data_IF_408777574727
#
_entry.id   IF_408777574727
#
_cell.length_a   1.000
_cell.length_b   1.000
_cell.length_c   1.000
_cell.angle_alpha   90.00
_cell.angle_beta   90.00
_cell.angle_gamma   90.00
#
_symmetry.space_group_name_H-M   'P 1'
#
loop_
_entity.id
_entity.type
_entity.pdbx_description
1 polymer ?
#
# COMPACT_ATOMS: atom_id res chain seq x y z
N UNK A 1 1.41 -26.66 52.27
CA UNK A 1 1.56 -25.30 52.41
C UNK A 1 2.09 -24.51 50.99
N UNK A 2 1.51 -23.35 50.90
CA UNK A 2 1.46 -22.15 50.01
C UNK A 2 3.05 -21.92 49.48
N UNK A 3 2.82 -22.02 48.02
CA UNK A 3 2.85 -20.39 47.85
C UNK A 3 2.89 -20.37 46.41
N UNK A 4 2.31 -19.49 46.05
CA UNK A 4 1.80 -18.20 45.22
C UNK A 4 2.56 -17.19 45.01
N UNK A 5 3.39 -17.20 43.72
CA UNK A 5 3.77 -16.10 43.22
C UNK A 5 3.33 -15.49 42.41
N UNK A 6 2.48 -14.29 42.75
CA UNK A 6 1.84 -13.38 41.95
C UNK A 6 2.89 -12.24 41.38
N UNK A 7 3.36 -12.52 39.84
CA UNK A 7 3.92 -11.17 39.31
C UNK A 7 2.71 -10.47 38.35
N UNK A 8 2.42 -9.78 39.45
CA UNK A 8 1.41 -8.46 38.54
C UNK A 8 2.80 -7.57 37.70
N UNK A 9 2.65 -7.56 36.32
CA UNK A 9 3.00 -6.88 35.55
C UNK A 9 2.66 -5.04 35.70
N UNK A 10 3.47 -4.47 35.86
CA UNK A 10 3.22 -2.90 36.13
C UNK A 10 2.96 -1.94 34.77
N UNK A 11 1.67 -2.34 34.28
CA UNK A 11 1.30 -1.26 33.25
C UNK A 11 1.49 0.28 34.07
N UNK A 12 2.87 0.75 34.06
CA UNK A 12 2.91 2.49 33.76
C UNK A 12 1.75 3.47 32.87
N UNK A 13 0.67 3.98 33.31
CA UNK A 13 -0.06 4.82 33.31
C UNK A 13 0.62 5.90 32.61
N UNK A 14 1.15 5.99 31.01
CA UNK A 14 1.70 6.99 30.48
C UNK A 14 0.27 7.81 30.11
N UNK A 15 0.72 8.67 31.17
CA UNK A 15 -0.62 10.30 30.62
C UNK A 15 -0.51 10.93 29.80
N UNK A 16 -0.55 10.66 28.48
CA UNK A 16 -0.40 11.66 27.54
C UNK A 16 -0.81 13.45 27.75
N UNK A 17 0.32 13.88 27.69
CA UNK A 17 0.02 15.41 28.10
C UNK A 17 0.64 15.77 26.80
N UNK A 18 -0.14 16.75 25.91
CA UNK A 18 -0.01 17.56 24.93
C UNK A 18 0.39 18.58 25.55
N UNK A 19 1.96 18.65 25.09
CA UNK A 19 2.43 19.68 24.60
C UNK A 19 2.94 20.29 23.54
N UNK A 20 2.29 21.07 23.05
CA UNK A 20 2.87 22.07 22.02
C UNK A 20 3.92 21.61 20.82
N UNK A 21 3.64 20.37 20.00
CA UNK A 21 4.81 20.27 18.83
C UNK A 21 3.91 20.64 17.27
N UNK A 22 3.39 22.08 17.27
CA UNK A 22 3.12 22.63 16.41
C UNK A 22 2.27 21.85 14.80
N UNK A 23 1.40 21.90 14.14
CA UNK A 23 0.95 22.14 12.99
C UNK A 23 1.78 22.40 11.90
N UNK A 24 2.81 21.64 11.84
CA UNK A 24 3.09 21.25 10.42
C UNK A 24 2.27 20.07 9.32
N UNK A 25 1.93 19.52 10.17
CA UNK A 25 1.31 18.23 9.20
C UNK A 25 -0.13 18.58 9.20
N UNK A 26 -0.82 19.73 10.10
CA UNK A 26 -2.10 19.94 9.96
C UNK A 26 -2.29 20.74 8.42
N UNK A 27 -1.47 21.43 8.36
CA UNK A 27 -1.45 22.43 6.75
C UNK A 27 -1.60 21.37 5.95
N UNK A 28 -0.56 20.35 5.97
CA UNK A 28 -0.67 19.32 4.81
C UNK A 28 -1.94 18.66 4.45
N UNK A 29 -2.81 18.70 5.39
CA UNK A 29 -4.05 18.22 5.28
C UNK A 29 -5.06 19.21 4.95
N UNK A 30 -5.47 20.50 5.17
CA UNK A 30 -6.18 21.03 4.40
C UNK A 30 -5.54 21.48 3.36
N UNK A 31 -4.09 21.28 2.54
CA UNK A 31 -3.88 21.36 1.10
C UNK A 31 -4.10 19.99 0.20
N UNK A 32 -4.12 18.72 0.69
CA UNK A 32 -4.65 17.32 0.34
C UNK A 32 -5.81 17.58 -0.08
N UNK A 33 -6.83 18.16 0.98
CA UNK A 33 -8.65 18.04 0.45
C UNK A 33 -8.91 19.19 -0.26
N UNK A 34 -8.16 20.38 -0.19
CA UNK A 34 -7.97 21.43 -1.06
C UNK A 34 -8.07 21.30 -2.26
N UNK A 35 -7.08 19.89 -2.98
CA UNK A 35 -6.25 19.66 -4.33
C UNK A 35 -7.57 19.37 -5.31
N UNK A 36 -8.07 20.20 -5.60
CA UNK A 36 -8.77 19.62 -6.66
C UNK A 36 -7.46 18.97 -7.54
N UNK A 37 -7.69 17.57 -8.46
CA UNK A 37 -6.72 17.38 -9.20
C UNK A 37 -6.06 18.21 -10.49
N UNK A 38 -5.42 18.90 -9.99
CA UNK A 38 -4.47 19.45 -11.10
C UNK A 38 -3.63 18.98 -11.31
N UNK A 39 -3.55 18.66 -12.40
CA UNK A 39 -2.07 18.27 -13.37
C UNK A 39 -1.12 19.18 -12.67
N UNK A 40 -0.15 18.00 -12.13
CA UNK A 40 1.27 18.26 -11.20
C UNK A 40 1.83 19.00 -12.96
N UNK A 41 2.27 20.32 -12.72
CA UNK A 41 3.25 20.72 -13.41
C UNK A 41 4.15 20.53 -13.91
N UNK A 42 4.86 20.40 -15.39
CA UNK A 42 5.72 18.89 -16.06
C UNK A 42 7.09 19.56 -15.75
N UNK A 43 7.66 20.45 -14.39
CA UNK A 43 8.97 21.54 -14.74
C UNK A 43 10.16 21.25 -13.42
N UNK A 44 9.27 20.10 -12.92
CA UNK A 44 10.61 19.80 -11.93
C UNK A 44 11.41 19.11 -12.87
N UNK A 45 12.51 19.52 -12.98
CA UNK A 45 13.66 19.13 -13.49
C UNK A 45 14.61 17.85 -12.73
N UNK A 46 14.31 17.35 -12.48
CA UNK A 46 15.41 16.14 -11.53
C UNK A 46 17.03 16.35 -12.87
N UNK A 47 17.87 16.67 -12.53
CA UNK A 47 18.90 16.80 -13.06
C UNK A 47 19.88 15.53 -13.62
N UNK A 48 19.79 15.19 -15.09
CA UNK A 48 20.59 13.83 -15.16
C UNK A 48 22.04 13.43 -13.96
N UNK A 49 22.13 14.60 -13.57
CA UNK A 49 23.89 13.90 -12.96
C UNK A 49 22.86 13.86 -11.39
N UNK A 50 21.80 13.23 -10.64
CA UNK A 50 21.70 12.63 -9.57
C UNK A 50 20.90 11.35 -10.23
N UNK A 51 20.30 11.53 -11.28
CA UNK A 51 19.73 9.96 -11.74
C UNK A 51 21.08 9.05 -12.17
N UNK A 52 22.12 9.56 -12.60
CA UNK A 52 23.70 9.02 -13.25
C UNK A 52 24.12 8.71 -11.31
N UNK A 53 24.21 9.08 -10.63
CA UNK A 53 24.42 8.89 -9.52
C UNK A 53 23.66 7.52 -8.41
N UNK A 54 22.55 7.95 -8.81
CA UNK A 54 21.79 6.92 -8.10
C UNK A 54 21.84 5.87 -8.91
N UNK A 55 22.00 5.39 -10.07
CA UNK A 55 21.61 4.48 -11.33
C UNK A 55 23.06 4.15 -11.33
N UNK A 56 24.44 4.69 -11.54
CA UNK A 56 25.51 3.86 -11.33
C UNK A 56 25.74 2.93 -9.83
N UNK A 57 25.43 3.51 -8.32
CA UNK A 57 25.20 2.58 -7.14
C UNK A 57 24.06 1.44 -7.62
N UNK A 58 23.17 1.54 -8.15
CA UNK A 58 22.25 0.39 -8.36
C UNK A 58 23.05 -0.45 -9.49
N UNK A 59 23.58 -0.31 -10.45
CA UNK A 59 24.26 -0.65 -11.71
C UNK A 59 25.47 -1.67 -10.89
N UNK A 60 26.44 -0.99 -9.95
CA UNK A 60 27.78 -1.01 -8.78
C UNK A 60 27.01 -2.54 -8.43
N UNK A 61 25.62 -2.41 -7.39
CA UNK A 61 25.33 -3.79 -6.75
C UNK A 61 24.02 -4.65 -7.21
N UNK A 62 24.21 -4.51 -9.09
CA UNK A 62 23.74 -5.49 -9.47
C UNK A 62 24.83 -6.30 -10.53
N UNK A 63 25.94 -5.31 -10.94
CA UNK A 63 26.66 -6.06 -11.07
C UNK A 63 27.58 -7.19 -10.21
N UNK A 64 27.35 -7.09 -8.99
CA UNK A 64 27.46 -8.30 -7.59
C UNK A 64 26.64 -9.61 -7.45
N UNK A 65 25.67 -9.35 -8.10
CA UNK A 65 24.86 -10.61 -8.37
C UNK A 65 24.92 -11.59 -9.47
N UNK A 66 25.77 -11.87 -9.94
CA UNK A 66 26.22 -12.96 -10.74
C UNK A 66 25.75 -14.24 -10.60
N UNK A 67 24.21 -14.26 -10.29
CA UNK A 67 23.87 -15.72 -10.30
C UNK A 67 24.38 -17.07 -11.97
N UNK A 68 25.23 -17.93 -11.51
CA UNK A 68 25.52 -19.01 -12.23
C UNK A 68 24.35 -19.66 -12.28
N UNK A 69 23.49 -19.59 -13.28
CA UNK A 69 21.98 -20.15 -13.73
C UNK A 69 21.84 -20.02 -15.28
N UNK A 70 21.85 -21.37 -15.81
CA UNK A 70 21.71 -21.65 -16.91
C UNK A 70 20.27 -21.15 -17.48
N UNK A 71 20.50 -20.76 -18.28
CA UNK A 71 19.24 -20.06 -19.05
C UNK A 71 18.37 -21.92 -19.55
N UNK A 72 17.16 -21.53 -19.01
CA UNK A 72 15.87 -22.40 -19.74
C UNK A 72 15.67 -22.24 -21.16
N UNK A 73 15.56 -22.35 -22.02
CA UNK A 73 15.30 -21.97 -23.15
C UNK A 73 13.72 -22.13 -23.33
N UNK A 74 13.29 -20.99 -23.03
CA UNK A 74 12.09 -20.43 -23.58
C UNK A 74 11.51 -21.09 -24.99
N UNK A 75 10.60 -22.34 -24.44
CA UNK A 75 10.13 -22.53 -26.02
C UNK A 75 9.19 -20.99 -26.79
N UNK A 76 9.77 -21.59 -28.73
CA UNK A 76 9.20 -20.00 -29.46
C UNK A 76 7.82 -19.88 -29.53
N UNK A 77 7.06 -18.80 -28.32
CA UNK A 77 5.96 -17.95 -28.79
C UNK A 77 6.74 -16.95 -28.94
N UNK A 78 6.88 -16.38 -30.10
CA UNK A 78 7.50 -14.94 -31.18
C UNK A 78 5.61 -14.41 -30.59
N UNK A 79 6.26 -13.38 -29.24
CA UNK A 79 5.24 -12.08 -29.65
C UNK A 79 6.41 -10.98 -30.29
N UNK A 80 6.00 -11.07 -31.20
CA UNK A 80 6.45 -9.48 -32.47
C UNK A 80 5.54 -8.77 -31.85
N UNK A 81 6.33 -7.66 -31.36
CA UNK A 81 6.38 -6.34 -30.63
C UNK A 81 6.75 -5.78 -31.71
N UNK A 82 6.61 -5.74 -33.12
CA UNK A 82 7.55 -4.60 -34.32
C UNK A 82 7.53 -3.41 -34.18
N UNK A 83 8.01 -2.98 -32.97
CA UNK A 83 7.82 -1.76 -33.24
C UNK A 83 9.04 -0.99 -31.92
N UNK A 84 9.93 -0.17 -32.33
CA UNK A 84 10.57 0.43 -30.99
C UNK A 84 9.81 1.29 -30.11
N UNK A 85 10.35 1.36 -28.77
CA UNK A 85 9.62 1.73 -27.62
C UNK A 85 9.69 3.28 -28.42
N UNK A 86 8.17 3.99 -27.91
CA UNK A 86 8.20 5.63 -28.66
C UNK A 86 9.07 6.29 -27.25
N UNK A 87 9.88 7.44 -27.14
CA UNK A 87 9.99 8.34 -26.07
C UNK A 87 8.55 9.48 -26.51
N UNK A 88 7.31 8.81 -25.43
CA UNK A 88 6.41 10.14 -25.29
C UNK A 88 6.64 10.59 -23.93
N UNK A 89 5.50 11.68 -23.82
CA UNK A 89 5.10 12.39 -22.16
C UNK A 89 3.96 11.29 -21.93
N UNK A 90 4.90 10.97 -21.00
CA UNK A 90 3.47 10.17 -20.06
C UNK A 90 2.36 10.56 -19.70
N UNK A 91 1.59 9.54 -19.91
CA UNK A 91 0.07 9.89 -19.88
C UNK A 91 -0.37 8.81 -18.80
N UNK A 92 -0.91 9.58 -18.01
CA UNK A 92 -1.37 8.59 -16.61
C UNK A 92 -2.99 7.91 -16.64
N UNK A 93 -3.35 7.38 -17.00
CA UNK A 93 -4.84 6.55 -16.86
C UNK A 93 -5.17 5.90 -18.45
N UNK A 94 -6.55 5.93 -18.54
CA UNK A 94 -7.08 4.93 -20.01
C UNK A 94 -7.28 5.90 -20.93
N UNK A 95 -6.77 7.41 -21.11
CA UNK A 95 -6.53 8.27 -22.04
C UNK A 95 -6.06 7.87 -23.45
N UNK A 96 -5.03 7.12 -23.74
CA UNK A 96 -4.76 7.14 -24.75
C UNK A 96 -5.54 6.03 -25.87
N UNK A 97 -5.66 6.54 -26.73
CA UNK A 97 -5.96 6.61 -28.27
C UNK A 97 -5.86 4.91 -28.50
N UNK A 98 -4.59 4.47 -28.30
CA UNK A 98 -4.11 3.14 -28.80
C UNK A 98 -4.82 1.90 -27.87
N UNK A 99 -4.64 2.12 -26.82
CA UNK A 99 -5.34 1.15 -25.18
C UNK A 99 -6.91 0.61 -25.88
N UNK A 100 -7.23 1.15 -26.63
CA UNK A 100 -8.69 0.09 -27.31
C UNK A 100 -8.18 -1.00 -27.86
N UNK A 101 -6.99 -0.78 -28.70
CA UNK A 101 -6.65 -2.33 -29.31
C UNK A 101 -5.79 -2.97 -28.15
N UNK A 102 -5.81 -2.87 -26.89
CA UNK A 102 -5.62 -3.97 -25.48
C UNK A 102 -6.84 -4.50 -25.15
N UNK A 103 -8.07 -4.30 -25.70
CA UNK A 103 -9.28 -4.38 -24.68
C UNK A 103 -9.93 -5.38 -24.75
N UNK A 104 -9.92 -6.24 -23.77
CA UNK A 104 -10.04 -7.73 -23.50
C UNK A 104 -12.04 -7.88 -23.19
N UNK A 105 -12.94 -7.92 -23.78
CA UNK A 105 -14.27 -8.10 -23.84
C UNK A 105 -14.60 -9.08 -23.00
N UNK A 106 -15.28 -9.44 -21.40
CA UNK A 106 -16.00 -10.50 -21.42
C UNK A 106 -16.97 -10.70 -22.47
N UNK A 107 -16.98 -12.09 -22.06
CA UNK A 107 -18.50 -12.93 -23.14
C UNK A 107 -19.28 -13.86 -22.12
N UNK A 108 -18.78 -14.78 -20.91
CA UNK A 108 -19.34 -14.68 -19.64
C UNK A 108 -18.28 -15.21 -18.58
N UNK A 109 -19.32 -15.33 -17.03
CA UNK A 109 -18.28 -15.24 -16.33
C UNK A 109 -19.18 -16.44 -15.62
N UNK A 110 -18.17 -17.23 -14.63
CA UNK A 110 -18.41 -18.35 -13.53
C UNK A 110 -18.05 -18.32 -12.83
N UNK A 111 -18.76 -18.57 -11.79
CA UNK A 111 -17.72 -18.73 -10.13
C UNK A 111 -17.78 -20.29 -9.71
N UNK A 112 -16.63 -20.50 -9.95
CA UNK A 112 -16.17 -21.92 -9.72
C UNK A 112 -15.09 -22.25 -8.45
N UNK A 113 -14.90 -21.39 -7.76
CA UNK A 113 -15.32 -21.30 -5.90
C UNK A 113 -15.57 -20.27 -4.62
N UNK A 114 -16.18 -20.63 -3.93
CA UNK A 114 -16.57 -19.12 -2.92
C UNK A 114 -16.22 -19.25 -1.82
N UNK A 115 -15.62 -18.84 -1.14
CA UNK A 115 -14.76 -18.62 -0.37
C UNK A 115 -15.17 -17.03 0.79
N UNK A 116 -14.42 -17.61 2.11
CA UNK A 116 -14.78 -16.24 3.26
C UNK A 116 -14.39 -15.24 2.69
N UNK A 117 -13.02 -15.22 2.00
CA UNK A 117 -12.65 -13.49 1.91
C UNK A 117 -12.73 -12.98 0.37
N UNK A 118 -12.90 -13.98 -0.34
CA UNK A 118 -12.60 -13.68 -1.79
C UNK A 118 -13.31 -15.06 -2.53
N UNK A 119 -13.78 -14.89 -3.96
CA UNK A 119 -14.25 -15.75 -4.88
C UNK A 119 -13.13 -16.18 -6.11
N UNK A 120 -13.42 -17.54 -6.70
CA UNK A 120 -12.52 -17.48 -7.79
C UNK A 120 -13.43 -17.17 -9.18
N UNK A 121 -13.30 -16.77 -9.82
CA UNK A 121 -14.47 -16.56 -10.97
C UNK A 121 -13.49 -17.01 -12.23
N UNK A 122 -14.25 -17.69 -13.21
CA UNK A 122 -13.64 -18.03 -14.69
C UNK A 122 -14.44 -17.12 -15.75
N UNK A 123 -13.28 -16.81 -16.54
CA UNK A 123 -13.97 -15.51 -16.81
C UNK A 123 -13.58 -16.07 -18.73
N UNK A 124 -14.83 -16.15 -19.57
CA UNK A 124 -14.10 -16.06 -21.08
C UNK A 124 -14.25 -14.76 -21.91
N UNK A 125 -13.14 -14.45 -22.11
CA UNK A 125 -12.98 -12.96 -22.89
C UNK A 125 -12.98 -13.23 -24.25
N UNK A 126 -13.07 -12.26 -25.06
CA UNK A 126 -12.65 -12.24 -26.87
C UNK A 126 -11.73 -11.00 -26.52
N UNK A 127 -10.69 -11.61 -26.87
CA UNK A 127 -8.88 -11.01 -27.20
C UNK A 127 -9.45 -10.08 -28.18
N UNK A 128 -8.68 -8.83 -28.12
CA UNK A 128 -8.15 -7.85 -29.65
C UNK A 128 -8.57 -8.27 -30.80
N UNK A 129 -7.23 -9.49 -30.92
CA UNK A 129 -7.59 -10.23 -32.61
C UNK A 129 -9.13 -10.99 -32.76
N UNK A 130 -9.72 -11.08 -31.91
CA UNK A 130 -10.93 -11.55 -32.24
C UNK A 130 -11.12 -13.18 -31.82
N UNK A 131 -10.15 -13.23 -31.17
CA UNK A 131 -9.84 -14.92 -30.77
C UNK A 131 -10.59 -15.30 -29.14
N UNK A 132 -10.71 -16.10 -28.80
CA UNK A 132 -11.31 -16.39 -26.99
C UNK A 132 -10.13 -16.89 -26.01
N UNK A 133 -10.43 -16.83 -25.27
CA UNK A 133 -9.09 -17.07 -23.81
C UNK A 133 -10.39 -17.17 -22.84
N UNK A 134 -9.59 -17.82 -21.78
CA UNK A 134 -9.85 -17.81 -20.41
C UNK A 134 -9.05 -17.24 -19.77
N UNK A 135 -9.38 -16.46 -18.28
CA UNK A 135 -9.22 -15.74 -17.17
C UNK A 135 -9.56 -16.22 -15.66
N UNK A 136 -8.53 -16.39 -15.30
CA UNK A 136 -9.52 -17.32 -13.73
C UNK A 136 -8.86 -15.57 -12.70
N UNK A 137 -10.08 -15.17 -12.30
CA UNK A 137 -9.87 -13.74 -11.69
C UNK A 137 -10.34 -13.97 -10.33
N UNK A 138 -9.75 -13.46 -8.81
CA UNK A 138 -10.17 -13.72 -7.99
C UNK A 138 -10.98 -12.06 -7.51
N UNK A 139 -11.49 -12.76 -6.92
CA UNK A 139 -13.01 -11.49 -6.78
C UNK A 139 -12.88 -10.85 -5.34
N UNK A 140 -12.53 -9.95 -4.90
CA UNK A 140 -12.21 -9.56 -3.74
C UNK A 140 -13.32 -7.63 -3.37
N UNK A 141 -13.70 -7.85 -1.96
CA UNK A 141 -14.45 -6.83 -1.67
C UNK A 141 -13.95 -5.40 -1.44
N UNK A 142 -12.17 -5.42 -2.17
CA UNK A 142 -11.51 -4.29 -1.55
C UNK A 142 -10.73 -4.18 -0.34
N UNK A 143 -10.20 -3.22 -0.30
CA UNK A 143 -9.48 -3.48 1.51
C UNK A 143 -9.13 -1.64 1.05
N UNK A 144 -9.13 -1.29 2.97
CA UNK A 144 -8.06 -0.20 3.10
C UNK A 144 -6.84 -0.10 3.95
N UNK A 145 -5.98 0.68 3.97
CA UNK A 145 -4.87 0.88 4.28
C UNK A 145 -4.63 2.33 4.93
N UNK A 146 -3.63 2.39 6.60
CA UNK A 146 -3.74 3.69 7.10
C UNK A 146 -2.90 3.87 8.00
N UNK A 147 -1.99 5.08 7.03
CA UNK A 147 -0.82 5.83 7.63
C UNK A 147 -1.11 6.78 8.51
N UNK A 148 -1.49 5.78 9.81
CA UNK A 148 -1.43 6.73 10.83
C UNK A 148 -0.02 7.55 11.61
N UNK A 149 0.01 8.68 11.28
CA UNK A 149 0.93 9.66 11.54
C UNK A 149 0.61 10.40 13.17
N UNK A 150 1.55 10.48 14.15
CA UNK A 150 1.67 11.01 15.29
C UNK A 150 2.08 12.16 15.04
N UNK A 151 1.75 13.20 15.99
CA UNK A 151 2.53 14.35 16.00
C UNK A 151 3.74 14.39 16.38
N UNK A 152 4.26 13.47 16.83
CA UNK A 152 5.76 13.28 16.83
C UNK A 152 6.24 12.57 15.33
N UNK A 153 5.78 12.50 14.39
CA UNK A 153 6.76 12.02 12.85
C UNK A 153 6.54 10.80 13.29
N UNK A 154 6.03 9.99 14.21
CA UNK A 154 5.75 7.85 14.22
C UNK A 154 4.66 7.91 13.16
N UNK A 155 5.31 6.66 12.92
CA UNK A 155 4.01 5.34 11.98
C UNK A 155 3.75 4.91 12.94
N UNK A 156 2.36 4.42 13.13
CA UNK A 156 1.47 2.97 14.06
C UNK A 156 1.98 1.98 12.75
N UNK A 157 2.26 0.75 12.95
CA UNK A 157 2.48 -0.18 12.24
C UNK A 157 2.00 -1.72 13.30
N UNK A 158 1.61 -2.50 12.25
CA UNK A 158 0.96 -3.70 12.89
C UNK A 158 1.25 -4.99 12.81
N UNK A 159 1.76 -5.93 13.80
CA UNK A 159 2.29 -7.31 13.68
C UNK A 159 1.51 -8.06 13.54
N UNK A 160 1.10 -9.28 12.76
CA UNK A 160 0.11 -9.88 12.34
C UNK A 160 0.73 -11.29 11.83
N UNK A 161 0.67 -12.36 11.77
CA UNK A 161 0.88 -13.37 11.01
C UNK A 161 -0.15 -13.97 10.01
N UNK A 162 0.82 -13.84 9.23
CA UNK A 162 0.09 -13.80 7.76
C UNK A 162 0.23 -15.40 7.35
N UNK A 163 -0.98 -16.40 7.10
CA UNK A 163 -0.81 -17.99 7.29
C UNK A 163 -0.38 -18.48 5.53
N UNK A 164 -0.84 -17.48 4.48
CA UNK A 164 -0.38 -17.54 3.33
C UNK A 164 1.40 -17.66 3.09
N UNK A 165 1.94 -16.65 3.87
CA UNK A 165 3.33 -16.35 4.45
C UNK A 165 4.22 -17.11 4.62
N UNK A 166 3.17 -17.86 5.60
CA UNK A 166 4.18 -18.55 7.03
C UNK A 166 4.68 -17.84 7.82
N UNK A 167 4.47 -16.67 8.61
CA UNK A 167 5.26 -15.71 9.19
C UNK A 167 4.61 -14.42 9.68
N UNK A 168 5.20 -13.67 10.63
CA UNK A 168 4.40 -12.65 10.75
C UNK A 168 5.51 -11.13 9.84
N UNK A 169 4.67 -10.47 9.51
CA UNK A 169 4.70 -9.21 9.19
C UNK A 169 4.81 -8.27 9.43
N UNK A 170 5.38 -6.97 8.85
CA UNK A 170 5.10 -5.71 9.67
C UNK A 170 4.33 -4.64 8.78
N UNK A 171 3.19 -4.25 9.07
CA UNK A 171 2.12 -3.93 8.02
C UNK A 171 1.71 -2.37 8.63
N UNK A 172 1.02 -1.70 7.89
CA UNK A 172 0.00 -0.76 8.15
C UNK A 172 -1.03 -1.31 8.54
N UNK A 173 -1.98 -0.45 9.75
CA UNK A 173 -3.19 -0.88 9.90
C UNK A 173 -3.88 -1.53 8.99
N UNK A 174 -4.77 -2.34 8.46
CA UNK A 174 -5.61 -2.13 7.51
C UNK A 174 -6.54 -3.55 7.58
N UNK A 175 -7.87 -3.63 6.74
CA UNK A 175 -8.89 -4.46 6.55
C UNK A 175 -9.58 -4.29 5.30
N UNK A 176 -10.24 -5.50 5.34
CA UNK A 176 -11.37 -5.63 3.88
C UNK A 176 -12.67 -4.30 4.39
N UNK A 177 -12.89 -3.68 3.21
CA UNK A 177 -14.56 -3.21 2.89
C UNK A 177 -15.48 -4.39 3.54
N UNK A 178 -16.39 -3.93 4.38
CA UNK A 178 -17.75 -5.01 4.27
C UNK A 178 -18.93 -4.56 3.50
N UNK A 179 -20.12 -5.24 3.20
CA UNK A 179 -20.54 -5.21 1.41
C UNK A 179 -21.43 -3.73 1.74
N UNK A 180 -21.23 -2.93 1.10
CA UNK A 180 -21.71 -1.43 0.76
C UNK A 180 -20.90 -0.54 1.79
N UNK A 181 -19.72 -0.81 2.37
CA UNK A 181 -18.85 0.23 3.62
C UNK A 181 -18.87 1.32 2.40
N UNK A 182 -18.68 2.52 2.97
CA UNK A 182 -17.76 3.50 2.63
C UNK A 182 -15.94 3.32 2.82
N UNK A 183 -15.47 3.64 2.02
CA UNK A 183 -13.69 3.74 2.27
C UNK A 183 -13.52 4.10 3.16
N UNK A 184 -14.24 5.37 3.37
CA UNK A 184 -13.30 6.36 4.52
C UNK A 184 -14.01 5.77 6.19
N UNK A 185 -15.45 5.26 5.80
CA UNK A 185 -15.87 4.75 7.39
C UNK A 185 -15.19 3.91 7.63
N UNK A 186 -15.13 2.62 6.67
CA UNK A 186 -14.00 1.66 6.32
C UNK A 186 -12.76 2.08 7.49
N UNK A 187 -11.78 2.98 6.92
CA UNK A 187 -10.41 3.00 7.62
C UNK A 187 -10.67 3.83 8.65
N UNK A 188 -12.08 4.21 9.27
CA UNK A 188 -11.99 4.42 11.05
C UNK A 188 -11.96 3.57 11.52
N UNK A 189 -12.93 2.72 11.42
CA UNK A 189 -13.16 1.53 11.76
C UNK A 189 -12.05 0.48 12.10
N UNK A 190 -11.03 0.35 11.00
CA UNK A 190 -10.06 -0.45 10.99
C UNK A 190 -8.78 0.15 12.06
N UNK A 191 -9.02 1.26 11.92
CA UNK A 191 -7.84 1.93 12.72
C UNK A 191 -8.21 1.98 14.09
N UNK A 192 -9.45 2.08 14.49
CA UNK A 192 -9.61 1.93 15.92
C UNK A 192 -9.91 0.57 16.36
N UNK A 193 -9.69 -0.63 16.00
CA UNK A 193 -10.15 -2.17 16.03
C UNK A 193 -8.77 -2.59 16.37
N UNK A 194 -7.98 -1.97 14.95
CA UNK A 194 -6.51 -2.67 14.99
C UNK A 194 -5.52 -2.06 16.13
N UNK A 195 -5.71 -0.87 16.45
CA UNK A 195 -4.71 -0.08 16.87
C UNK A 195 -5.44 0.26 17.89
N UNK A 196 -6.44 0.53 18.44
CA UNK A 196 -7.10 1.56 19.88
C UNK A 196 -6.97 3.09 19.35
N UNK A 197 -6.64 3.30 17.84
CA UNK A 197 -6.34 4.65 17.82
C UNK A 197 -7.40 5.50 17.10
N UNK A 198 -7.98 6.71 17.39
CA UNK A 198 -9.49 7.36 16.72
C UNK A 198 -8.27 8.72 15.60
N UNK A 199 -8.52 8.54 14.52
CA UNK A 199 -8.17 10.01 13.53
C UNK A 199 -9.27 10.93 13.74
N UNK A 200 -8.61 12.49 14.31
CA UNK A 200 -9.54 13.86 13.86
C UNK A 200 -9.13 14.06 12.48
N UNK A 201 -8.69 13.66 12.18
CA UNK A 201 -8.19 14.02 10.47
C UNK A 201 -8.21 12.53 9.60
N UNK A 202 -8.71 12.05 8.30
CA UNK A 202 -8.41 11.26 7.44
C UNK A 202 -8.48 11.85 6.30
N UNK A 203 -7.49 11.87 5.25
CA UNK A 203 -7.01 12.28 3.85
C UNK A 203 -6.79 10.64 3.43
N UNK A 204 -7.49 11.02 2.23
CA UNK A 204 -7.36 10.04 1.04
C UNK A 204 -5.91 10.12 0.85
N UNK A 205 -5.05 9.13 0.66
CA UNK A 205 -3.80 9.61 -0.37
C UNK A 205 -4.08 9.03 -1.86
N UNK A 206 -3.86 7.80 -2.33
CA UNK A 206 -4.17 6.88 -3.34
C UNK A 206 -4.68 5.48 -3.37
N UNK A 207 -5.22 4.84 -4.68
CA UNK A 207 -6.02 3.73 -4.40
C UNK A 207 -4.57 2.37 -4.86
N UNK A 208 -4.35 1.47 -4.98
CA UNK A 208 -3.37 0.67 -5.53
C UNK A 208 -4.24 -0.92 -5.25
N UNK A 209 -3.74 -0.98 -6.99
CA UNK A 209 -4.42 -2.77 -7.65
C UNK A 209 -3.06 -3.52 -6.83
N UNK A 210 -3.66 -4.26 -5.87
CA UNK A 210 -2.72 -5.35 -5.20
C UNK A 210 -1.93 -6.74 -6.27
N UNK A 211 -2.91 -6.99 -7.24
CA UNK A 211 -1.57 -8.03 -8.56
C UNK A 211 -2.95 -7.85 -9.25
N UNK A 212 -3.18 -7.09 -10.26
CA UNK A 212 -3.82 -6.58 -11.32
C UNK A 212 -3.74 -7.60 -12.35
N UNK A 213 -2.98 -8.61 -12.55
CA UNK A 213 -3.25 -10.15 -13.22
C UNK A 213 -4.08 -10.73 -13.18
N UNK A 214 -4.62 -11.08 -12.06
CA UNK A 214 -5.27 -11.73 -11.70
C UNK A 214 -6.27 -11.63 -10.05
N UNK A 215 -6.74 -10.56 -9.90
CA UNK A 215 -7.07 -10.19 -8.80
C UNK A 215 -8.04 -8.21 -9.47
N UNK A 216 -9.22 -8.18 -9.08
CA UNK A 216 -9.93 -7.07 -8.92
C UNK A 216 -9.17 -6.25 -7.26
N UNK A 217 -8.50 -7.24 -6.62
CA UNK A 217 -8.57 -6.05 -5.50
C UNK A 217 -7.58 -4.88 -5.62
N UNK A 218 -8.29 -4.00 -4.83
CA UNK A 218 -7.90 -2.39 -4.81
C UNK A 218 -7.76 -2.37 -3.13
N UNK A 219 -6.74 -1.23 -2.49
CA UNK A 219 -6.36 -1.03 -1.39
C UNK A 219 -6.93 0.61 -1.50
N UNK A 220 -7.59 0.82 -0.96
CA UNK A 220 -7.55 2.60 -0.73
C UNK A 220 -6.67 2.90 0.64
N UNK A 221 -5.39 3.52 0.28
CA UNK A 221 -4.49 4.63 1.11
C UNK A 221 -5.12 5.87 1.88
N UNK A 222 -5.23 5.64 2.96
CA UNK A 222 -5.14 6.64 4.10
C UNK A 222 -4.39 7.03 4.73
N UNK A 223 -4.09 9.09 4.99
CA UNK A 223 -3.45 9.02 6.27
C UNK A 223 -4.14 9.86 7.03
N UNK A 224 -4.16 9.14 8.88
CA UNK A 224 -4.60 9.73 9.55
C UNK A 224 -3.41 10.41 10.74
N UNK A 225 -4.15 11.56 10.98
CA UNK A 225 -3.15 12.47 12.21
C UNK A 225 -4.31 12.86 13.20
N UNK A 226 -3.95 13.56 14.35
CA UNK A 226 -4.84 13.99 15.43
C UNK A 226 -5.17 12.78 16.06
N UNK A 227 -4.32 11.92 16.19
CA UNK A 227 -4.77 10.39 16.81
C UNK A 227 -5.04 10.43 18.03
N UNK A 228 -5.49 10.19 18.69
CA UNK A 228 -6.49 9.97 20.35
C UNK A 228 -6.38 8.29 20.35
N UNK A 229 -6.50 7.99 21.40
CA UNK A 229 -6.05 6.48 22.04
C UNK A 229 -7.42 6.46 22.79
N UNK A 230 -8.18 5.54 22.07
CA UNK A 230 -9.69 5.18 23.08
C UNK A 230 -9.67 3.36 23.14
N UNK A 231 -8.36 2.73 23.06
CA UNK A 231 -8.53 1.44 23.15
C UNK A 231 -9.15 0.60 22.36
N UNK A 232 -8.24 -0.25 21.84
CA UNK A 232 -8.17 -1.39 20.98
C UNK A 232 -9.51 -2.22 21.04
N UNK A 233 -9.90 -2.90 19.99
CA UNK A 233 -11.05 -4.08 19.86
C UNK A 233 -11.14 -4.85 18.88
N UNK A 234 -9.83 -5.49 18.48
CA UNK A 234 -9.81 -6.53 17.45
C UNK A 234 -10.66 -7.06 17.27
N UNK A 235 -11.06 -7.93 16.40
CA UNK A 235 -12.13 -9.39 15.95
C UNK A 235 -11.29 -10.11 16.65
N UNK A 236 -12.40 -11.36 17.37
CA UNK A 236 -11.82 -12.33 18.12
C UNK A 236 -10.66 -13.33 17.62
N UNK A 237 -10.36 -13.27 16.59
CA UNK A 237 -9.54 -14.30 15.60
C UNK A 237 -8.59 -13.69 15.59
N UNK A 238 -7.94 -12.24 15.38
CA UNK A 238 -6.73 -11.01 15.37
C UNK A 238 -5.78 -11.03 16.50
N UNK A 239 -4.73 -11.73 16.03
CA UNK A 239 -3.53 -11.24 17.25
C UNK A 239 -2.65 -10.29 16.56
N UNK A 240 -2.67 -9.08 17.09
CA UNK A 240 -2.16 -7.83 16.83
C UNK A 240 -1.25 -7.45 17.76
N UNK A 241 0.15 -7.19 17.36
CA UNK A 241 0.72 -6.35 17.92
C UNK A 241 1.17 -4.88 16.96
N UNK A 242 0.75 -3.78 18.06
CA UNK A 242 0.97 -2.43 17.50
C UNK A 242 2.56 -2.02 18.08
N UNK A 243 3.22 -1.28 16.97
CA UNK A 243 4.40 -0.23 17.24
C UNK A 243 4.01 1.30 16.86
N UNK A 244 4.81 1.62 17.36
CA UNK A 244 5.10 3.46 17.02
C UNK A 244 6.82 3.77 16.42
N UNK A 245 6.80 3.84 15.03
CA UNK A 245 7.64 3.68 14.80
C UNK A 245 8.58 5.03 13.99
N UNK A 246 9.68 5.95 14.16
CA UNK A 246 9.59 7.21 13.29
C UNK A 246 9.67 6.64 11.82
N UNK A 247 8.91 7.74 10.78
CA UNK A 247 8.67 7.44 9.92
C UNK A 247 9.95 7.38 8.77
N UNK A 248 11.27 7.72 9.44
CA UNK A 248 12.32 8.02 8.78
C UNK A 248 12.99 6.35 9.11
N UNK A 249 12.73 5.52 10.30
CA UNK A 249 13.27 4.42 10.24
C UNK A 249 12.63 3.35 9.48
N UNK A 250 11.31 3.59 9.01
CA UNK A 250 10.60 3.21 8.11
C UNK A 250 10.75 2.83 7.20
N UNK A 251 11.27 4.12 6.40
CA UNK A 251 11.69 4.35 5.27
C UNK A 251 12.98 3.41 5.11
N UNK A 252 13.73 3.45 6.05
CA UNK A 252 15.12 3.26 5.90
C UNK A 252 15.23 1.72 5.73
N UNK A 253 13.86 0.74 6.19
CA UNK A 253 13.59 -0.09 6.55
C UNK A 253 12.82 -0.83 5.05
N UNK A 254 12.46 -0.14 4.47
CA UNK A 254 12.08 -0.32 3.12
C UNK A 254 13.12 -0.34 2.25
N UNK A 255 13.75 0.82 2.29
CA UNK A 255 15.03 0.83 0.94
C UNK A 255 15.84 -0.34 1.61
N UNK A 256 16.45 -0.51 2.37
CA UNK A 256 16.90 -2.08 3.05
C UNK A 256 15.66 -3.20 2.63
N UNK A 257 15.03 -3.27 2.48
CA UNK A 257 14.49 -4.57 1.72
C UNK A 257 13.88 -5.15 2.85
N UNK A 258 13.99 -4.48 4.05
CA UNK A 258 12.88 -5.14 5.46
C UNK A 258 11.55 -5.42 5.83
N UNK A 259 11.06 -4.60 4.43
CA UNK A 259 9.38 -4.39 4.53
C UNK A 259 9.31 -4.77 3.12
N UNK A 260 8.11 -5.55 3.04
CA UNK A 260 7.59 -6.55 1.94
C UNK A 260 6.41 -6.24 1.76
N UNK A 261 5.99 -5.69 2.68
CA UNK A 261 4.47 -5.37 2.54
C UNK A 261 4.04 -4.14 2.03
N UNK A 262 3.30 -4.28 0.16
CA UNK A 262 3.26 -3.80 -0.43
C UNK A 262 2.83 -2.35 -0.15
N UNK A 263 1.52 -2.51 0.67
CA UNK A 263 0.66 -1.36 1.23
C UNK A 263 1.79 0.07 2.05
N UNK A 264 1.76 -1.11 2.93
CA UNK A 264 3.41 0.01 3.69
C UNK A 264 4.09 0.32 3.05
N UNK A 265 4.74 -0.18 2.04
CA UNK A 265 5.93 0.35 1.04
C UNK A 265 5.47 1.53 0.69
N UNK A 266 4.30 1.12 -0.07
CA UNK A 266 3.66 2.53 -0.86
C UNK A 266 3.29 3.63 0.11
N UNK A 267 2.59 3.71 1.26
CA UNK A 267 2.22 3.89 2.19
C UNK A 267 3.60 5.42 3.02
N UNK A 268 4.85 4.39 3.34
CA UNK A 268 5.97 5.01 4.10
C UNK A 268 6.09 5.94 3.05
N UNK A 269 6.72 5.92 1.47
CA UNK A 269 7.65 6.21 0.34
C UNK A 269 6.66 7.52 0.28
N UNK A 270 5.33 7.92 -0.11
CA UNK A 270 4.39 8.54 -0.45
C UNK A 270 4.79 10.00 1.09
N UNK A 271 4.47 9.36 1.83
CA UNK A 271 4.38 10.36 3.45
C UNK A 271 5.51 10.82 3.34
N UNK A 272 6.55 9.97 3.28
CA UNK A 272 8.17 10.68 2.94
C UNK A 272 8.54 11.78 2.16
N UNK A 273 8.04 11.70 0.83
CA UNK A 273 7.92 12.46 -0.28
C UNK A 273 6.30 13.53 -0.03
N UNK A 274 5.74 13.51 0.75
CA UNK A 274 4.52 14.45 0.79
C UNK A 274 5.63 15.87 1.77
N UNK A 275 6.21 15.11 2.67
CA UNK A 275 7.34 15.72 4.02
C UNK A 275 8.40 16.50 3.32
N UNK A 276 8.75 15.69 2.44
CA UNK A 276 10.20 16.89 1.84
C UNK A 276 9.68 17.97 1.01
N UNK A 277 8.55 17.97 0.34
CA UNK A 277 7.89 18.73 -0.71
C UNK A 277 7.32 19.84 0.04
N UNK A 278 7.30 19.94 1.21
CA UNK A 278 6.70 21.23 2.35
C UNK A 278 8.15 21.82 2.46
N UNK A 279 7.62 23.01 2.21
CA UNK A 279 8.88 24.38 2.54
C UNK A 279 8.94 24.28 4.48
N UNK A 280 10.63 23.70 4.22
CA UNK A 280 10.74 24.01 5.67
C UNK A 280 10.47 26.01 5.74
N UNK A 281 10.32 26.46 6.88
CA UNK A 281 9.81 27.61 7.25
C UNK A 281 10.78 27.54 8.57
#
# INVERSE_FOLDING_TARGET
MANQNDEKSNVQDGAWTSSQGSSQFSDVFDDIQSAEPEILDADMQVTPEVFDSARNDLHSAVDSLTCDGERVAAGDAAYHHSGEPQKRSFVAGTEDARDASLEERPLSEDTVWVGRIFDVNRLRVSLPDGRTALRDVVRHPGAVAIVALTDEGRICLVRQYRTALGRVTVELPAGKLDPGEDPLDCAHRELLEETGMKAGKMAFLTTTATSDGFTDELIHLYMATELTFEGSDPDADEFINVDLVPLSELVDAVLDGKIEDAKTIIGALICDSISHRLPME
#
